data_IF_703915250855
#
_entry.id   IF_703915250855
#
_cell.length_a   1.000
_cell.length_b   1.000
_cell.length_c   1.000
_cell.angle_alpha   90.00
_cell.angle_beta   90.00
_cell.angle_gamma   90.00
#
_symmetry.space_group_name_H-M   'P 1'
#
loop_
_entity.id
_entity.type
_entity.pdbx_description
1 polymer ?
#
# COMPACT_ATOMS: atom_id res chain seq x y z
N UNK A 1 -27.89 8.30 17.68
CA UNK A 1 -28.93 8.45 18.58
C UNK A 1 -28.57 7.73 20.05
N UNK A 2 -27.59 6.56 19.87
CA UNK A 2 -27.72 5.88 21.35
C UNK A 2 -26.45 6.61 22.26
N UNK A 3 -25.65 7.46 21.68
CA UNK A 3 -24.39 8.25 22.17
C UNK A 3 -24.87 9.13 23.03
N UNK A 4 -25.63 9.84 22.81
CA UNK A 4 -26.57 11.22 23.56
C UNK A 4 -27.34 10.45 24.83
N UNK A 5 -27.81 8.84 24.52
CA UNK A 5 -28.95 8.30 25.35
C UNK A 5 -28.14 7.83 26.73
N UNK A 6 -27.14 6.98 26.08
CA UNK A 6 -26.35 6.16 26.90
C UNK A 6 -24.72 6.27 26.48
N UNK A 7 -24.13 7.80 26.65
CA UNK A 7 -22.66 7.80 26.46
C UNK A 7 -21.85 6.94 27.29
N UNK A 8 -21.28 6.76 27.02
CA UNK A 8 -20.01 5.66 27.85
C UNK A 8 -18.69 6.22 27.87
N UNK A 9 -18.59 6.84 27.31
CA UNK A 9 -17.30 7.94 27.59
C UNK A 9 -16.79 8.82 28.81
N UNK A 10 -17.69 8.14 29.89
CA UNK A 10 -17.16 8.30 31.11
C UNK A 10 -17.10 7.45 32.33
N UNK A 11 -17.63 6.16 31.37
CA UNK A 11 -17.20 4.64 31.90
C UNK A 11 -16.23 3.94 31.75
N UNK A 12 -15.04 3.97 32.58
CA UNK A 12 -13.66 3.14 32.43
C UNK A 12 -14.02 1.88 32.57
N UNK A 13 -14.18 0.63 31.88
CA UNK A 13 -14.04 -0.75 31.65
C UNK A 13 -13.67 -1.10 32.14
N UNK A 14 -13.15 -2.39 32.64
CA UNK A 14 -12.49 -2.93 33.05
C UNK A 14 -11.47 -3.65 32.37
N UNK A 15 -12.34 -3.66 30.80
CA UNK A 15 -11.27 -4.44 29.77
C UNK A 15 -10.69 -3.12 28.99
N UNK A 16 -10.55 -2.30 29.24
CA UNK A 16 -10.19 -0.79 29.24
C UNK A 16 -9.08 -0.36 30.32
N UNK A 17 -9.19 -0.99 31.14
CA UNK A 17 -8.18 -1.22 32.45
C UNK A 17 -6.81 -1.88 32.74
N UNK A 18 -7.45 -2.96 32.05
CA UNK A 18 -6.50 -4.21 32.09
C UNK A 18 -5.19 -3.90 30.62
N UNK A 19 -4.65 -2.78 30.25
CA UNK A 19 -3.69 -2.27 29.63
C UNK A 19 -2.48 -2.98 30.50
N UNK A 20 -2.39 -3.51 31.66
CA UNK A 20 -1.35 -4.08 32.44
C UNK A 20 -1.91 -5.85 32.22
N UNK A 21 -1.72 -6.25 31.03
CA UNK A 21 -0.91 -7.75 30.51
C UNK A 21 -1.10 -8.67 31.83
N UNK A 22 -2.67 -9.04 32.43
CA UNK A 22 -3.15 -10.10 33.21
C UNK A 22 -2.94 -11.39 32.25
N UNK A 23 -2.30 -11.56 31.90
CA UNK A 23 -2.42 -13.12 31.17
C UNK A 23 -1.84 -13.34 29.73
N UNK A 24 -1.21 -12.41 29.21
CA UNK A 24 -0.70 -12.54 27.99
C UNK A 24 0.84 -13.76 28.37
N UNK A 25 0.29 -15.26 28.23
CA UNK A 25 1.38 -16.26 28.26
C UNK A 25 2.12 -16.31 26.50
N UNK A 26 3.26 -16.41 27.08
CA UNK A 26 4.01 -16.87 25.88
C UNK A 26 3.50 -17.48 24.97
N UNK A 27 3.07 -17.50 23.66
CA UNK A 27 2.70 -18.42 22.42
C UNK A 27 3.36 -19.67 22.87
N UNK A 28 2.44 -20.67 22.59
CA UNK A 28 2.89 -21.93 23.54
C UNK A 28 3.76 -22.93 22.19
N UNK A 29 3.87 -22.23 20.96
CA UNK A 29 4.27 -22.76 19.48
C UNK A 29 5.02 -21.26 19.28
N UNK A 30 6.49 -21.86 18.68
CA UNK A 30 7.77 -20.50 17.86
C UNK A 30 7.00 -20.55 16.92
N UNK A 31 6.96 -19.42 16.07
CA UNK A 31 6.32 -19.24 14.91
C UNK A 31 5.25 -18.45 14.23
N UNK A 32 4.17 -18.64 14.86
CA UNK A 32 2.92 -17.76 14.58
C UNK A 32 3.29 -16.29 14.66
N UNK A 33 2.13 -15.93 14.19
CA UNK A 33 2.26 -14.48 13.95
C UNK A 33 2.00 -13.73 14.92
N UNK A 34 2.30 -12.87 15.48
CA UNK A 34 2.12 -11.90 16.74
C UNK A 34 0.97 -11.62 16.50
N UNK A 35 1.02 -10.48 15.46
CA UNK A 35 -0.10 -9.54 15.17
C UNK A 35 -1.19 -9.85 15.07
N UNK A 36 -1.57 -11.30 14.19
CA UNK A 36 -3.02 -11.96 14.32
C UNK A 36 -3.31 -12.86 15.33
N UNK A 37 -2.76 -13.23 16.33
CA UNK A 37 -2.80 -13.72 17.14
C UNK A 37 -3.59 -12.68 18.68
N UNK A 38 -3.62 -11.60 18.55
CA UNK A 38 -3.88 -10.58 19.03
C UNK A 38 -3.11 -9.90 19.86
N UNK A 39 -1.61 -10.08 20.03
CA UNK A 39 -0.38 -9.94 21.00
C UNK A 39 -0.47 -8.49 20.81
N UNK A 40 -0.58 -7.68 21.39
CA UNK A 40 -0.59 -6.14 21.49
C UNK A 40 1.01 -5.72 21.19
N UNK A 41 1.49 -4.35 20.64
CA UNK A 41 2.24 -3.85 20.24
C UNK A 41 3.84 -3.82 21.08
N UNK A 42 3.61 -4.53 22.42
CA UNK A 42 4.74 -4.78 23.02
C UNK A 42 5.89 -6.03 23.03
N UNK A 43 5.90 -5.79 21.49
CA UNK A 43 7.10 -6.73 20.31
C UNK A 43 8.18 -5.73 20.46
N UNK A 44 8.07 -4.62 20.83
CA UNK A 44 9.18 -3.54 20.56
C UNK A 44 9.53 -2.70 21.52
N UNK A 45 8.97 -3.03 22.60
CA UNK A 45 9.64 -2.68 23.65
C UNK A 45 10.79 -3.61 24.80
N UNK A 46 12.15 -3.72 24.52
CA UNK A 46 12.96 -4.04 25.16
C UNK A 46 12.74 -5.57 26.08
N UNK A 47 12.92 -6.88 25.41
CA UNK A 47 12.43 -7.63 26.20
C UNK A 47 13.79 -8.24 26.80
N UNK A 48 14.24 -7.24 28.17
CA UNK A 48 15.92 -7.97 28.33
C UNK A 48 15.55 -9.47 29.20
N UNK A 49 14.32 -9.64 29.23
CA UNK A 49 13.90 -11.26 29.84
C UNK A 49 14.46 -12.42 28.80
N UNK A 50 15.38 -12.21 28.35
CA UNK A 50 15.98 -13.34 27.18
C UNK A 50 15.83 -14.41 28.10
N UNK A 51 15.17 -15.67 27.20
CA UNK A 51 14.93 -17.03 27.75
C UNK A 51 16.39 -17.78 27.01
N UNK A 52 17.24 -18.48 27.89
CA UNK A 52 18.53 -18.59 26.99
C UNK A 52 18.04 -19.85 26.02
N UNK A 53 17.83 -19.52 24.97
CA UNK A 53 17.97 -20.83 23.92
C UNK A 53 17.01 -20.78 22.60
N UNK A 54 16.20 -19.41 22.71
CA UNK A 54 15.42 -18.74 21.20
C UNK A 54 16.29 -17.64 21.16
N UNK A 55 17.71 -18.33 19.55
CA UNK A 55 18.03 -17.27 19.05
C UNK A 55 16.81 -16.95 18.29
N UNK A 56 17.24 -15.02 18.72
CA UNK A 56 16.44 -14.32 17.30
C UNK A 56 15.08 -14.06 17.07
N UNK A 57 14.55 -13.60 16.99
CA UNK A 57 13.63 -13.14 16.16
C UNK A 57 14.54 -12.45 15.22
N UNK A 58 14.69 -12.94 13.84
CA UNK A 58 15.01 -12.01 12.33
C UNK A 58 14.04 -11.05 12.72
N UNK A 59 14.69 -9.55 13.43
CA UNK A 59 14.24 -8.55 12.91
C UNK A 59 15.03 -8.22 11.52
N UNK A 60 14.57 -8.66 10.53
CA UNK A 60 14.76 -7.90 9.31
C UNK A 60 14.10 -6.80 9.55
N UNK A 61 15.04 -5.69 9.90
CA UNK A 61 15.08 -3.88 10.35
C UNK A 61 14.82 -3.68 8.44
N UNK A 62 14.54 -4.35 7.33
CA UNK A 62 14.29 -3.99 6.25
C UNK A 62 12.62 -3.48 6.37
N UNK A 63 12.34 -2.30 5.54
CA UNK A 63 11.13 -2.64 5.15
C UNK A 63 10.82 -3.07 4.48
N UNK A 64 10.09 -4.29 4.73
CA UNK A 64 9.19 -4.93 3.42
C UNK A 64 8.39 -4.57 2.63
N UNK A 65 8.28 -5.01 1.11
CA UNK A 65 8.14 -3.69 0.35
C UNK A 65 7.15 -4.39 -0.02
N UNK A 66 6.34 -5.35 0.07
CA UNK A 66 5.15 -6.06 -0.21
C UNK A 66 4.45 -7.09 0.88
N UNK A 67 2.96 -6.82 0.67
CA UNK A 67 2.14 -7.60 1.52
C UNK A 67 2.12 -8.88 0.84
N UNK A 68 2.05 -9.96 2.15
CA UNK A 68 2.41 -11.68 1.75
C UNK A 68 0.86 -11.81 1.39
N UNK A 69 1.38 -12.47 0.42
CA UNK A 69 0.23 -13.04 -0.32
C UNK A 69 -0.64 -14.06 0.19
N UNK A 70 0.36 -14.74 0.92
CA UNK A 70 -0.01 -16.19 1.79
C UNK A 70 -0.78 -15.71 3.09
N UNK A 71 -0.46 -14.96 3.62
CA UNK A 71 -0.84 -14.25 5.07
C UNK A 71 -2.36 -13.57 4.64
N UNK A 72 -2.65 -12.68 3.65
CA UNK A 72 -3.96 -12.53 3.27
C UNK A 72 -4.79 -13.82 3.30
N UNK A 73 -4.56 -14.70 2.92
CA UNK A 73 -5.23 -16.03 2.95
C UNK A 73 -5.26 -16.57 4.07
N UNK A 74 -4.46 -16.23 5.43
CA UNK A 74 -3.90 -17.04 6.51
C UNK A 74 -2.98 -18.55 6.71
N UNK A 75 -2.76 -18.35 5.55
CA UNK A 75 -1.82 -19.46 5.23
C UNK A 75 -0.07 -19.59 5.17
N UNK A 76 0.10 -18.51 5.70
CA UNK A 76 1.36 -18.09 5.70
C UNK A 76 2.36 -19.00 7.45
N UNK A 77 3.23 -19.90 6.71
CA UNK A 77 3.39 -20.65 8.09
C UNK A 77 4.87 -19.95 8.27
N UNK A 78 5.26 -18.99 8.28
CA UNK A 78 7.00 -18.05 8.43
C UNK A 78 6.78 -17.39 9.58
N UNK A 79 5.49 -17.03 9.76
CA UNK A 79 4.80 -16.09 11.20
C UNK A 79 5.74 -14.88 10.63
N UNK A 80 6.56 -14.19 11.96
CA UNK A 80 6.75 -12.55 12.18
C UNK A 80 8.13 -12.97 10.75
N UNK A 81 8.67 -14.11 10.77
CA UNK A 81 10.06 -13.84 9.96
C UNK A 81 9.88 -14.16 8.74
N UNK A 82 8.80 -13.73 8.01
CA UNK A 82 8.44 -14.12 6.65
C UNK A 82 9.03 -13.06 6.22
N UNK A 83 9.26 -13.12 4.81
CA UNK A 83 10.47 -12.20 3.97
C UNK A 83 9.31 -10.64 3.77
N UNK A 84 7.88 -11.25 3.39
CA UNK A 84 6.81 -10.09 3.10
C UNK A 84 5.88 -9.59 3.92
N UNK A 85 5.32 -8.63 3.91
CA UNK A 85 4.86 -7.76 4.63
C UNK A 85 3.50 -8.16 5.20
N UNK A 86 2.68 -8.37 6.64
CA UNK A 86 2.08 -8.93 7.25
C UNK A 86 1.11 -7.95 7.95
N UNK A 87 0.86 -6.79 7.54
CA UNK A 87 0.03 -6.06 7.47
C UNK A 87 -0.84 -5.67 6.16
N UNK A 88 -2.11 -5.23 6.54
CA UNK A 88 -3.03 -4.85 5.24
C UNK A 88 -2.82 -3.83 4.87
N UNK A 89 -2.38 -3.16 3.55
CA UNK A 89 -1.66 -1.98 2.41
C UNK A 89 -1.95 -1.97 1.45
N UNK A 90 -3.06 -1.27 1.15
CA UNK A 90 -3.38 -1.09 -0.58
C UNK A 90 -2.46 -0.79 -1.13
N UNK A 91 -1.41 0.17 -0.63
CA UNK A 91 -0.83 0.82 -1.52
C UNK A 91 0.53 -0.35 -1.82
N UNK A 92 0.79 -1.48 -0.81
CA UNK A 92 2.20 -2.48 -1.08
C UNK A 92 1.61 -3.67 -1.36
N UNK A 93 0.08 -3.86 -2.08
CA UNK A 93 -0.37 -5.09 -2.49
C UNK A 93 0.70 -5.39 -3.21
N UNK A 94 0.64 -6.84 -3.82
CA UNK A 94 1.17 -7.47 -5.02
C UNK A 94 0.85 -6.70 -6.61
N UNK A 95 1.37 -6.90 -7.40
CA UNK A 95 0.73 -6.84 -8.86
C UNK A 95 -0.46 -7.96 -9.28
N UNK A 96 -1.49 -7.26 -9.92
CA UNK A 96 -2.99 -8.65 -10.35
C UNK A 96 -1.91 -9.25 -11.18
N UNK A 97 -2.05 -10.61 -11.31
CA UNK A 97 -1.25 -11.81 -12.36
C UNK A 97 -1.99 -11.97 -13.46
N UNK A 98 -3.34 -11.82 -13.60
CA UNK A 98 -4.45 -11.69 -14.67
C UNK A 98 -4.34 -10.67 -15.04
N UNK A 99 -4.17 -9.35 -14.77
CA UNK A 99 -3.99 -8.29 -15.10
C UNK A 99 -2.52 -7.68 -15.55
N UNK A 100 -1.81 -8.25 -15.02
CA UNK A 100 -0.34 -8.01 -15.81
C UNK A 100 0.16 -8.61 -16.97
N UNK A 101 -0.45 -10.08 -16.94
CA UNK A 101 -0.30 -10.77 -18.31
C UNK A 101 -1.51 -10.95 -19.34
N UNK A 102 -2.50 -10.41 -19.31
CA UNK A 102 -3.85 -10.60 -19.97
C UNK A 102 -4.32 -9.12 -20.16
N UNK A 103 -3.93 -8.23 -19.54
CA UNK A 103 -4.05 -7.01 -19.64
C UNK A 103 -5.83 -6.97 -18.83
N UNK A 104 -6.84 -7.67 -18.71
CA UNK A 104 -7.79 -7.74 -18.03
C UNK A 104 -8.02 -8.79 -16.72
N UNK A 105 -8.93 -8.43 -16.29
CA UNK A 105 -9.04 -8.75 -14.55
C UNK A 105 -10.90 -9.19 -14.68
N UNK A 106 -11.23 -10.03 -14.48
CA UNK A 106 -12.58 -10.71 -14.41
C UNK A 106 -12.94 -10.11 -13.31
N UNK A 107 -12.08 -9.84 -12.23
CA UNK A 107 -12.64 -9.59 -10.81
C UNK A 107 -12.77 -7.95 -10.72
N UNK A 108 -14.14 -7.38 -10.72
CA UNK A 108 -14.23 -5.62 -10.24
C UNK A 108 -13.57 -4.95 -9.15
N UNK A 109 -13.56 -5.86 -7.89
CA UNK A 109 -12.87 -5.60 -6.69
C UNK A 109 -11.65 -6.35 -6.50
N UNK A 110 -10.96 -6.33 -7.50
CA UNK A 110 -9.46 -6.89 -7.35
C UNK A 110 -8.72 -6.19 -6.15
N UNK A 111 -8.23 -7.07 -4.83
CA UNK A 111 -7.67 -6.20 -3.56
C UNK A 111 -6.03 -5.70 -4.62
N UNK A 112 -5.48 -6.68 -5.65
CA UNK A 112 -4.52 -6.96 -6.81
C UNK A 112 -4.23 -5.48 -7.14
N UNK A 113 -2.62 -4.73 -7.24
CA UNK A 113 -2.81 -3.68 -7.86
C UNK A 113 -2.37 -3.86 -9.62
N UNK A 114 -3.92 -3.17 -10.67
CA UNK A 114 -3.58 -2.99 -11.83
C UNK A 114 -2.75 -1.77 -12.28
N UNK A 115 -1.38 -2.79 -12.95
CA UNK A 115 -0.25 -1.84 -12.88
C UNK A 115 -0.39 -1.58 -14.48
N UNK A 116 -0.96 -0.45 -14.99
CA UNK A 116 -1.45 -0.27 -16.92
C UNK A 116 0.13 -0.20 -17.25
N UNK A 117 1.25 -1.50 -17.69
CA UNK A 117 2.06 -1.43 -18.19
C UNK A 117 2.51 -0.18 -19.72
N UNK A 118 1.16 0.12 -20.17
CA UNK A 118 1.23 0.68 -21.61
C UNK A 118 1.12 2.33 -21.03
N UNK A 119 0.78 2.83 -19.83
CA UNK A 119 0.10 3.98 -19.46
C UNK A 119 1.61 4.28 -18.77
N UNK A 120 2.52 4.48 -19.51
CA UNK A 120 3.89 4.92 -18.88
C UNK A 120 3.96 6.81 -18.63
N UNK A 121 3.83 6.69 -17.17
CA UNK A 121 3.58 7.92 -16.77
C UNK A 121 4.64 9.41 -17.25
N UNK A 122 5.68 8.42 -17.79
CA UNK A 122 7.01 9.38 -18.68
C UNK A 122 5.71 9.62 -20.28
N UNK A 123 5.79 11.03 -20.99
CA UNK A 123 5.17 11.62 -21.70
C UNK A 123 6.26 10.94 -23.47
N UNK A 124 5.69 11.33 -23.82
CA UNK A 124 6.37 10.53 -24.90
C UNK A 124 7.28 11.99 -25.45
N UNK A 125 8.71 11.86 -25.59
CA UNK A 125 9.58 12.53 -26.06
C UNK A 125 9.58 13.36 -27.97
N UNK A 126 9.23 12.49 -29.01
CA UNK A 126 8.58 12.49 -29.93
C UNK A 126 7.45 13.22 -30.35
N UNK A 127 6.54 13.00 -29.29
CA UNK A 127 5.25 13.57 -29.13
C UNK A 127 5.04 15.06 -28.74
N UNK A 128 5.87 14.99 -27.86
CA UNK A 128 5.87 16.61 -27.16
C UNK A 128 6.95 17.38 -28.18
N UNK A 129 7.59 16.97 -29.12
CA UNK A 129 8.42 17.51 -30.11
C UNK A 129 7.70 18.32 -31.39
N UNK A 130 6.31 17.47 -31.20
CA UNK A 130 5.19 17.42 -32.11
C UNK A 130 4.61 16.38 -32.94
N UNK A 131 5.34 15.52 -33.10
CA UNK A 131 4.51 14.25 -34.26
C UNK A 131 5.85 12.77 -33.69
N UNK A 132 5.13 12.13 -33.16
CA UNK A 132 5.22 10.42 -33.18
C UNK A 132 5.27 9.53 -34.24
N UNK A 133 6.25 9.08 -34.95
CA UNK A 133 6.11 8.34 -35.52
C UNK A 133 5.23 6.85 -35.78
N UNK A 134 5.24 6.43 -34.32
CA UNK A 134 4.09 5.64 -33.79
C UNK A 134 2.67 5.82 -33.71
N UNK A 135 2.46 7.25 -33.99
CA UNK A 135 1.18 7.36 -33.77
C UNK A 135 0.09 7.33 -32.25
N UNK A 136 -0.80 6.84 -32.38
CA UNK A 136 -2.24 6.63 -31.23
C UNK A 136 -1.08 5.06 -30.81
N UNK A 137 -0.44 4.52 -31.46
CA UNK A 137 -0.15 3.40 -30.99
C UNK A 137 1.27 3.36 -29.84
N UNK A 138 1.62 4.68 -29.72
CA UNK A 138 2.61 4.84 -29.03
C UNK A 138 2.93 3.78 -27.77
N UNK A 139 4.10 3.20 -27.02
CA UNK A 139 3.93 3.22 -26.14
C UNK A 139 3.83 4.46 -25.03
N UNK A 140 4.40 4.99 -24.96
CA UNK A 140 4.59 6.28 -24.16
C UNK A 140 3.61 7.49 -24.43
N UNK A 141 2.97 7.93 -22.98
CA UNK A 141 1.31 8.77 -22.87
C UNK A 141 1.62 9.97 -23.76
N UNK A 142 1.01 9.99 -24.93
CA UNK A 142 0.84 11.94 -25.63
C UNK A 142 -0.26 12.24 -25.09
N UNK A 143 0.25 13.21 -24.76
CA UNK A 143 -0.29 15.00 -23.76
C UNK A 143 -0.58 15.59 -24.79
N UNK A 144 -1.80 15.68 -25.53
CA UNK A 144 -2.23 16.94 -26.62
C UNK A 144 -2.36 18.24 -25.80
N UNK A 145 -1.14 19.03 -26.24
CA UNK A 145 -1.08 20.42 -25.90
C UNK A 145 -2.44 21.20 -26.88
N UNK A 146 -3.45 22.26 -26.08
CA UNK A 146 -3.89 22.94 -26.75
C UNK A 146 -4.03 24.11 -26.89
N UNK A 147 -3.20 24.99 -27.90
CA UNK A 147 -2.38 26.30 -27.87
C UNK A 147 -3.54 27.16 -28.09
N UNK A 148 -3.58 28.44 -26.95
CA UNK A 148 -4.76 29.24 -26.95
C UNK A 148 -4.69 29.80 -28.33
N UNK A 149 -5.77 29.91 -28.64
CA UNK A 149 -6.06 30.96 -30.16
C UNK A 149 -5.77 32.13 -29.73
N UNK A 150 -6.07 33.10 -28.83
CA UNK A 150 -5.47 34.47 -28.47
C UNK A 150 -4.36 34.69 -28.56
N UNK A 151 -3.50 33.78 -28.18
CA UNK A 151 -1.86 33.49 -28.09
C UNK A 151 -1.56 33.29 -29.49
N UNK A 152 -2.07 32.71 -30.51
CA UNK A 152 -1.61 32.37 -31.98
C UNK A 152 -2.11 33.74 -32.76
N UNK A 153 -2.96 34.36 -31.92
CA UNK A 153 -3.06 35.72 -33.06
C UNK A 153 -2.35 36.90 -32.28
N UNK A 154 -1.89 36.66 -31.43
CA UNK A 154 -1.37 37.94 -30.97
C UNK A 154 -1.66 38.53 -29.36
N UNK A 155 -3.16 38.32 -29.44
CA UNK A 155 -3.45 39.21 -28.81
C UNK A 155 -4.17 38.73 -27.13
N UNK A 156 -3.18 37.40 -26.82
CA UNK A 156 -3.43 36.65 -25.52
C UNK A 156 -3.04 37.79 -24.56
N UNK A 157 -3.81 38.08 -23.01
CA UNK A 157 -3.34 39.04 -22.24
C UNK A 157 -1.86 38.36 -21.38
N UNK A 158 -1.93 37.20 -21.30
CA UNK A 158 -1.24 36.21 -20.55
C UNK A 158 0.42 36.33 -21.26
N UNK A 159 0.23 36.06 -22.80
CA UNK A 159 1.29 36.14 -23.37
C UNK A 159 2.10 34.67 -23.35
N UNK A 160 3.29 34.83 -23.31
CA UNK A 160 4.39 33.62 -23.14
C UNK A 160 3.83 32.45 -22.02
N UNK A 161 2.96 33.01 -20.82
CA UNK A 161 2.60 32.63 -19.43
C UNK A 161 1.26 31.98 -19.71
N UNK A 162 0.65 32.13 -20.62
CA UNK A 162 -0.93 31.41 -20.81
C UNK A 162 -1.05 29.76 -20.70
N UNK A 163 -1.83 29.54 -19.87
CA UNK A 163 -2.43 28.26 -19.45
C UNK A 163 -2.04 27.13 -20.62
N UNK A 164 -2.97 27.66 -22.02
CA UNK A 164 -2.76 26.58 -22.96
C UNK A 164 -1.44 27.35 -23.97
N UNK A 165 -0.73 26.62 -23.67
CA UNK A 165 0.55 26.87 -24.60
C UNK A 165 0.99 24.89 -25.10
#
# INVERSE_FOLDING_TARGET
MQELVAGVEKIRFDSEADEEELGARPLPFPGVDSKRAGLGQWGQAGCDRGVPGVQGHPQHAGAKPVVCKHWLRGLCKRGDGCDFLHDYDAGRMPECYFYSKFGECGNKDCPFLHVDGTASAVGCPWYDRGFCRHGPLCKYKHTRRVMCANYLVGFCPEGPKCKFV
#
